data_IF_671939336328
#
_entry.id   IF_671939336328
#
_cell.length_a   1.000
_cell.length_b   1.000
_cell.length_c   1.000
_cell.angle_alpha   90.00
_cell.angle_beta   90.00
_cell.angle_gamma   90.00
#
_symmetry.space_group_name_H-M   'P 1'
#
loop_
_entity.id
_entity.type
_entity.pdbx_description
1 polymer ?
#
# COMPACT_ATOMS: atom_id res chain seq x y z
N UNK A 1 28.01 0.47 -10.35
CA UNK A 1 26.27 -0.30 -11.19
C UNK A 1 26.63 -1.27 -12.25
N UNK A 2 25.91 -2.12 -12.38
CA UNK A 2 25.81 -2.93 -13.74
C UNK A 2 24.51 -2.31 -14.21
N UNK A 3 24.19 -2.23 -15.32
CA UNK A 3 22.74 -2.45 -16.02
C UNK A 3 22.19 -3.14 -16.65
N UNK A 4 21.55 -4.11 -16.34
CA UNK A 4 20.69 -4.93 -17.37
C UNK A 4 19.14 -4.47 -17.74
N UNK A 5 19.28 -4.24 -19.00
CA UNK A 5 17.90 -3.92 -19.86
C UNK A 5 16.86 -4.68 -20.28
N UNK A 6 15.61 -4.96 -20.00
CA UNK A 6 15.06 -6.25 -20.41
C UNK A 6 13.52 -5.12 -21.24
N UNK A 7 13.61 -6.17 -22.75
CA UNK A 7 12.61 -5.31 -23.81
C UNK A 7 11.23 -5.68 -22.95
N UNK A 8 10.42 -5.09 -23.13
CA UNK A 8 8.73 -5.18 -23.04
C UNK A 8 7.73 -5.30 -24.13
N UNK A 9 6.46 -6.16 -23.77
CA UNK A 9 5.86 -6.81 -24.99
C UNK A 9 4.43 -5.83 -24.08
N UNK A 10 3.64 -5.68 -24.96
CA UNK A 10 2.31 -5.24 -25.05
C UNK A 10 1.04 -6.08 -25.15
N UNK A 11 0.12 -5.98 -23.48
CA UNK A 11 -1.04 -6.90 -24.32
C UNK A 11 -2.33 -5.42 -23.80
N UNK A 12 -3.53 -5.10 -24.70
CA UNK A 12 -4.31 -3.92 -23.86
C UNK A 12 -5.82 -4.97 -23.77
N UNK A 13 -6.50 -4.70 -22.73
CA UNK A 13 -7.81 -5.22 -23.00
C UNK A 13 -8.56 -4.60 -21.04
N UNK A 14 -9.35 -3.28 -21.43
CA UNK A 14 -10.20 -2.98 -20.57
C UNK A 14 -11.70 -3.03 -20.48
N UNK A 15 -12.69 -3.62 -19.96
CA UNK A 15 -14.20 -3.23 -19.82
C UNK A 15 -14.33 -2.86 -18.77
N UNK A 16 -15.65 -1.79 -18.76
CA UNK A 16 -15.84 -1.09 -17.34
C UNK A 16 -17.52 -2.05 -17.08
N UNK A 17 -17.79 -1.71 -16.41
CA UNK A 17 -19.13 -2.27 -15.78
C UNK A 17 -19.07 -1.11 -14.24
N UNK A 18 -20.50 -1.43 -14.49
CA UNK A 18 -21.37 0.06 -13.50
C UNK A 18 -21.17 0.01 -12.14
N UNK A 19 -20.92 1.14 -11.73
CA UNK A 19 -21.49 2.14 -10.20
C UNK A 19 -22.19 1.42 -9.25
N UNK A 20 -21.77 0.71 -8.54
CA UNK A 20 -22.82 0.93 -7.15
C UNK A 20 -21.88 1.30 -6.14
N UNK A 21 -22.75 2.27 -5.43
CA UNK A 21 -22.30 3.19 -3.94
C UNK A 21 -22.25 1.86 -2.96
N UNK A 22 -20.43 1.99 -2.53
CA UNK A 22 -20.05 1.18 -1.61
C UNK A 22 -19.53 1.97 -0.70
N UNK A 23 -19.23 2.06 0.46
CA UNK A 23 -18.56 2.49 1.28
C UNK A 23 -17.28 2.05 1.04
N UNK A 24 -15.98 2.91 0.59
CA UNK A 24 -14.08 2.02 0.88
C UNK A 24 -14.05 1.93 1.82
N UNK A 25 -13.78 0.43 2.12
CA UNK A 25 -13.33 -0.46 3.35
C UNK A 25 -11.25 -0.02 2.90
N UNK A 26 -10.96 0.50 3.70
CA UNK A 26 -9.46 0.33 3.36
C UNK A 26 -9.07 -0.95 4.11
N UNK A 27 -8.24 -2.24 3.13
CA UNK A 27 -8.29 -3.36 2.78
C UNK A 27 -7.14 -3.77 4.44
N UNK A 28 -7.57 -4.50 5.60
CA UNK A 28 -6.67 -5.41 6.30
C UNK A 28 -7.87 -6.65 6.81
N UNK A 29 -7.79 -7.53 5.92
CA UNK A 29 -9.26 -8.62 5.74
C UNK A 29 -8.69 -9.71 6.62
N UNK A 30 -9.96 -10.51 6.62
CA UNK A 30 -9.63 -11.74 7.13
C UNK A 30 -9.02 -12.73 7.48
N UNK A 31 -8.47 -13.09 8.37
CA UNK A 31 -7.14 -14.03 8.86
C UNK A 31 -7.72 -15.63 7.47
N UNK A 32 -6.34 -16.32 6.85
CA UNK A 32 -6.69 -17.05 6.15
C UNK A 32 -5.98 -18.83 6.48
N UNK A 33 -6.84 -20.12 6.50
CA UNK A 33 -6.21 -21.21 6.24
C UNK A 33 -5.43 -21.45 5.50
N UNK A 34 -3.86 -21.74 5.73
CA UNK A 34 -3.34 -21.96 4.46
C UNK A 34 -3.23 -22.56 3.02
N UNK A 35 -4.80 -22.93 2.86
CA UNK A 35 -5.08 -22.78 1.47
C UNK A 35 -5.82 -22.35 1.22
N UNK A 36 -6.44 -21.19 1.70
CA UNK A 36 -7.79 -20.10 1.43
C UNK A 36 -9.12 -21.03 1.51
N UNK A 37 -9.34 -21.86 2.21
CA UNK A 37 -10.52 -23.01 2.69
C UNK A 37 -11.17 -21.91 3.51
N UNK A 38 -10.71 -21.27 4.31
CA UNK A 38 -11.72 -20.82 5.56
C UNK A 38 -11.29 -19.06 6.02
N UNK A 39 -12.41 -18.70 6.45
CA UNK A 39 -12.01 -16.88 6.22
C UNK A 39 -13.01 -16.95 7.87
N UNK A 40 -11.97 -15.91 8.71
CA UNK A 40 -11.74 -15.51 9.72
C UNK A 40 -11.49 -14.23 10.46
N UNK A 41 -12.74 -13.88 10.92
CA UNK A 41 -12.87 -12.19 11.30
C UNK A 41 -11.73 -12.02 12.58
N UNK A 42 -11.26 -10.55 13.00
CA UNK A 42 -10.27 -10.64 13.81
C UNK A 42 -10.39 -11.02 15.39
N UNK A 43 -11.69 -11.30 15.85
CA UNK A 43 -11.71 -12.21 16.51
C UNK A 43 -11.60 -13.76 16.58
N UNK A 44 -11.16 -14.70 15.45
CA UNK A 44 -11.26 -15.31 15.15
C UNK A 44 -11.85 -16.32 14.70
N UNK A 45 -13.54 -15.46 14.84
CA UNK A 45 -14.72 -16.14 14.62
C UNK A 45 -14.59 -16.31 12.64
N UNK A 46 -15.60 -17.77 12.44
CA UNK A 46 -15.39 -18.17 11.21
C UNK A 46 -16.71 -17.57 10.16
N UNK A 47 -16.34 -16.87 9.19
CA UNK A 47 -17.27 -15.78 8.29
C UNK A 47 -17.28 -16.30 6.67
N UNK A 48 -16.54 -16.98 6.53
CA UNK A 48 -16.68 -17.42 5.30
C UNK A 48 -16.32 -18.69 5.26
N UNK A 49 -16.79 -19.50 4.42
CA UNK A 49 -15.78 -20.85 3.53
C UNK A 49 -15.98 -21.32 2.04
N UNK A 50 -14.49 -20.96 1.23
CA UNK A 50 -14.79 -20.89 0.13
C UNK A 50 -14.95 -22.34 -0.61
N UNK A 51 -15.65 -21.88 -1.59
CA UNK A 51 -16.61 -22.87 -2.30
C UNK A 51 -17.85 -23.45 -1.69
N UNK A 52 -18.38 -22.72 -0.76
CA UNK A 52 -20.29 -22.90 0.20
C UNK A 52 -20.66 -21.67 -0.40
N UNK A 53 -21.78 -21.32 -0.05
CA UNK A 53 -22.88 -20.16 0.03
C UNK A 53 -22.56 -19.35 1.06
N UNK A 54 -21.51 -19.52 2.17
CA UNK A 54 -21.57 -19.08 2.90
C UNK A 54 -20.02 -18.17 2.29
N UNK A 55 -20.25 -16.68 2.10
CA UNK A 55 -19.23 -15.81 1.33
C UNK A 55 -18.77 -14.34 2.28
N UNK A 56 -17.63 -13.47 2.86
CA UNK A 56 -17.74 -12.71 3.55
C UNK A 56 -18.88 -11.45 2.48
N UNK A 57 -18.70 -10.83 3.77
CA UNK A 57 -20.42 -9.60 3.26
C UNK A 57 -19.59 -8.80 4.04
N UNK A 58 -20.44 -7.25 3.62
CA UNK A 58 -19.85 -5.67 4.16
C UNK A 58 -20.80 -6.05 5.76
N UNK A 59 -21.74 -7.10 6.55
CA UNK A 59 -22.51 -7.49 7.58
C UNK A 59 -22.45 -8.42 8.64
N UNK A 60 -20.67 -8.88 7.72
CA UNK A 60 -20.00 -9.64 8.98
C UNK A 60 -19.03 -9.08 9.76
N UNK A 61 -19.73 -9.46 11.37
CA UNK A 61 -18.92 -8.52 12.78
C UNK A 61 -17.66 -8.75 12.52
N UNK A 62 -16.98 -7.46 12.57
CA UNK A 62 -15.43 -7.23 13.23
C UNK A 62 -14.76 -7.42 11.87
N UNK A 63 -15.24 -7.24 10.71
CA UNK A 63 -14.30 -6.56 9.24
C UNK A 63 -14.28 -5.30 9.34
N UNK A 64 -14.55 -4.55 9.38
CA UNK A 64 -14.24 -2.83 9.46
C UNK A 64 -13.23 -2.73 10.58
N UNK A 65 -12.08 -2.02 10.14
CA UNK A 65 -11.15 -1.97 10.96
C UNK A 65 -10.40 -0.11 10.77
N UNK A 66 -11.01 0.10 9.98
CA UNK A 66 -10.62 1.72 9.64
C UNK A 66 -11.91 2.38 9.13
N UNK A 67 -13.21 2.74 9.91
CA UNK A 67 -14.25 3.13 9.38
C UNK A 67 -14.08 4.38 8.73
N UNK A 68 -14.19 4.74 7.38
CA UNK A 68 -14.05 5.82 6.72
C UNK A 68 -15.40 5.48 6.00
N UNK A 69 -15.59 7.23 5.90
CA UNK A 69 -16.50 7.86 5.08
C UNK A 69 -16.51 7.26 3.38
N UNK A 70 -16.96 7.70 2.66
CA UNK A 70 -16.90 7.42 0.98
C UNK A 70 -16.57 9.03 0.30
N UNK A 71 -16.49 10.16 1.37
CA UNK A 71 -16.21 11.76 0.82
C UNK A 71 -14.81 11.81 1.09
N UNK A 72 -13.67 10.93 1.26
CA UNK A 72 -12.48 11.04 1.39
C UNK A 72 -11.39 10.63 0.38
N UNK A 73 -12.18 10.66 -0.93
CA UNK A 73 -11.15 9.83 -1.86
C UNK A 73 -10.09 8.71 -1.45
N UNK A 74 -10.78 7.97 -0.73
CA UNK A 74 -10.03 6.92 -0.38
C UNK A 74 -9.54 5.89 -1.60
N UNK A 75 -8.20 5.64 -1.55
CA UNK A 75 -7.42 4.65 -2.36
C UNK A 75 -7.53 3.13 -2.63
N UNK A 76 -8.09 2.91 -3.67
CA UNK A 76 -8.23 1.15 -3.74
C UNK A 76 -7.37 0.64 -4.43
N UNK A 77 -7.16 -0.82 -3.86
CA UNK A 77 -6.04 -1.64 -4.69
C UNK A 77 -4.60 -0.88 -4.08
N UNK A 78 -4.52 -0.50 -2.48
CA UNK A 78 -3.00 -0.33 -1.61
C UNK A 78 -2.83 -1.87 -1.80
N UNK A 79 -1.72 -1.88 -0.65
CA UNK A 79 -1.35 -2.87 -0.48
C UNK A 79 -0.60 -3.46 1.41
N UNK A 80 -0.85 -4.65 1.46
CA UNK A 80 -0.31 -5.26 2.57
C UNK A 80 0.39 -6.20 2.58
N UNK A 81 1.25 -6.17 4.35
CA UNK A 81 1.89 -7.09 4.91
C UNK A 81 1.63 -7.82 6.14
N UNK A 82 2.65 -8.45 6.31
CA UNK A 82 2.73 -9.13 7.68
C UNK A 82 4.00 -9.38 8.11
N UNK A 83 3.89 -8.93 9.70
CA UNK A 83 4.93 -8.99 10.39
C UNK A 83 5.93 -10.55 10.88
N UNK A 84 6.98 -10.81 11.24
CA UNK A 84 7.14 -12.25 11.85
C UNK A 84 6.09 -12.98 12.97
N UNK A 85 5.55 -11.89 13.51
CA UNK A 85 4.26 -13.01 13.96
C UNK A 85 3.18 -12.90 13.27
N UNK A 86 2.77 -12.34 12.15
CA UNK A 86 2.04 -12.89 11.25
C UNK A 86 0.69 -11.72 11.55
N UNK A 87 1.17 -10.61 12.32
CA UNK A 87 0.17 -9.46 12.24
C UNK A 87 -0.08 -8.89 11.29
N UNK A 88 -0.86 -8.35 10.50
CA UNK A 88 -1.16 -7.58 9.08
C UNK A 88 -0.88 -6.15 9.82
N UNK A 89 0.04 -5.43 8.51
CA UNK A 89 0.04 -3.92 8.41
C UNK A 89 -0.50 -3.64 7.20
N UNK A 90 -1.42 -2.40 6.80
CA UNK A 90 -1.77 -2.02 5.38
C UNK A 90 -1.15 -0.38 5.36
N UNK A 91 -0.66 0.12 3.91
CA UNK A 91 -0.94 1.00 4.05
C UNK A 91 -2.12 1.70 3.24
N UNK A 92 -3.05 2.58 3.81
CA UNK A 92 -4.01 3.07 3.17
C UNK A 92 -3.93 5.18 2.98
N UNK A 93 -4.24 5.26 2.14
CA UNK A 93 -4.22 6.77 1.69
C UNK A 93 -5.96 7.33 1.23
N UNK A 94 -5.75 8.40 2.18
CA UNK A 94 -6.90 9.31 1.51
C UNK A 94 -6.66 10.74 1.71
N UNK A 95 -7.53 11.80 1.31
CA UNK A 95 -7.94 12.96 1.79
C UNK A 95 -8.20 13.33 3.48
N UNK A 96 -7.48 13.41 4.41
CA UNK A 96 -8.25 13.84 5.52
C UNK A 96 -9.41 14.88 5.61
N UNK A 97 -10.28 14.45 6.55
CA UNK A 97 -11.53 15.56 7.00
C UNK A 97 -10.87 17.13 7.15
N UNK A 98 -9.69 16.97 7.87
CA UNK A 98 -9.12 18.31 7.87
C UNK A 98 -8.42 19.22 6.55
N UNK A 99 -8.83 18.71 5.81
CA UNK A 99 -8.91 19.87 4.28
C UNK A 99 -9.96 19.88 3.56
N UNK A 100 -10.90 19.63 4.28
CA UNK A 100 -12.10 19.67 3.67
C UNK A 100 -13.00 18.49 4.03
N UNK A 101 -14.55 18.61 3.75
CA UNK A 101 -15.06 17.56 4.06
C UNK A 101 -15.55 16.54 2.86
N UNK A 102 -15.93 17.24 2.30
CA UNK A 102 -16.14 16.35 0.30
C UNK A 102 -14.97 16.78 -0.32
N UNK A 103 -14.62 15.09 -1.24
CA UNK A 103 -13.65 15.47 -2.10
C UNK A 103 -14.82 15.45 -3.60
N UNK A 104 -14.35 16.58 -4.35
CA UNK A 104 -15.12 16.28 -5.54
C UNK A 104 -14.08 16.14 -6.94
N UNK A 105 -13.34 15.75 -6.78
CA UNK A 105 -11.89 16.06 -7.80
C UNK A 105 -10.54 15.03 -7.08
N UNK A 106 -10.76 13.85 -6.74
CA UNK A 106 -10.20 12.80 -6.20
C UNK A 106 -8.60 12.96 -6.76
N UNK A 107 -8.55 12.81 -8.06
CA UNK A 107 -6.71 13.05 -8.46
C UNK A 107 -6.37 14.60 -8.13
N UNK A 108 -6.76 15.79 -8.44
CA UNK A 108 -6.35 16.77 -7.44
C UNK A 108 -6.37 16.80 -6.02
N UNK A 109 -7.67 16.60 -5.19
CA UNK A 109 -7.48 16.55 -3.96
C UNK A 109 -6.67 15.74 -3.42
N UNK A 110 -6.40 14.74 -3.91
CA UNK A 110 -5.22 13.78 -3.74
C UNK A 110 -4.12 14.23 -3.53
N UNK A 111 -3.89 14.78 -4.83
CA UNK A 111 -2.16 15.57 -5.36
C UNK A 111 -2.35 16.54 -4.27
N UNK A 112 -3.11 17.55 -3.93
CA UNK A 112 -2.91 18.32 -3.18
C UNK A 112 -2.99 18.24 -1.69
N UNK A 113 -3.51 17.26 -1.08
CA UNK A 113 -4.12 17.09 0.43
C UNK A 113 -4.07 15.42 0.24
N UNK A 114 -3.91 14.80 -0.13
CA UNK A 114 -3.86 13.35 0.09
C UNK A 114 -2.39 13.14 1.27
N UNK A 115 -2.36 11.84 2.43
CA UNK A 115 -1.89 11.09 3.56
C UNK A 115 -2.16 10.06 3.48
N UNK A 116 -1.09 9.39 3.57
CA UNK A 116 -0.90 8.13 3.52
C UNK A 116 -0.76 7.31 5.38
N UNK A 117 -1.35 6.12 6.00
CA UNK A 117 -1.18 6.17 6.89
C UNK A 117 -1.08 4.32 6.76
N UNK A 118 -0.31 4.30 8.24
CA UNK A 118 0.22 2.83 8.19
C UNK A 118 -1.09 2.16 9.25
N UNK A 119 -1.88 1.25 8.89
CA UNK A 119 -2.67 0.50 9.70
C UNK A 119 -2.15 -0.88 9.77
N UNK A 120 -2.39 -0.81 11.66
CA UNK A 120 -1.48 -2.39 11.89
C UNK A 120 -2.49 -2.80 12.84
N UNK A 121 -2.21 -4.65 13.48
CA UNK A 121 -2.75 -5.43 14.39
C UNK A 121 -1.64 -5.44 14.73
N UNK A 122 -1.64 -5.05 16.75
CA UNK A 122 -1.05 -4.95 17.82
C UNK A 122 -0.65 -6.44 18.61
N UNK A 123 0.07 -6.43 19.15
CA UNK A 123 0.18 -7.63 19.67
C UNK A 123 -1.05 -8.05 20.94
N UNK A 124 -1.46 -6.85 21.29
CA UNK A 124 -2.83 -7.27 22.09
C UNK A 124 -4.27 -7.32 21.26
N UNK A 125 -4.00 -7.88 19.63
CA UNK A 125 -5.18 -7.54 19.13
C UNK A 125 -5.96 -6.50 18.70
N UNK A 126 -5.27 -5.12 19.20
CA UNK A 126 -6.19 -3.78 18.96
C UNK A 126 -5.21 -3.43 17.44
N UNK A 127 -6.06 -2.99 16.66
CA UNK A 127 -5.55 -1.93 15.53
C UNK A 127 -5.07 -0.57 15.81
N UNK A 128 -4.06 0.00 15.13
CA UNK A 128 -3.46 0.82 15.45
C UNK A 128 -3.51 1.49 13.72
N UNK A 129 -3.61 3.05 13.97
CA UNK A 129 -3.39 3.73 12.67
C UNK A 129 -2.58 5.32 12.91
N UNK A 130 -1.20 5.45 12.63
CA UNK A 130 -0.99 6.08 12.54
C UNK A 130 -0.47 6.89 11.05
N UNK A 131 -0.50 8.18 10.67
CA UNK A 131 -0.17 9.05 9.90
C UNK A 131 1.34 9.34 9.15
N UNK A 132 1.28 8.96 8.21
CA UNK A 132 3.19 8.93 7.48
C UNK A 132 2.89 10.12 6.89
N UNK A 133 3.83 11.19 8.16
CA UNK A 133 4.25 12.22 8.20
C UNK A 133 5.31 13.29 6.73
N UNK A 134 4.71 12.61 6.06
CA UNK A 134 5.02 12.75 4.56
C UNK A 134 3.59 12.90 3.10
N UNK A 135 3.68 13.91 3.20
CA UNK A 135 2.56 14.52 1.82
C UNK A 135 2.64 13.57 0.69
N UNK A 136 1.57 13.04 0.44
CA UNK A 136 1.71 12.23 -0.60
C UNK A 136 1.87 13.23 -2.55
N UNK A 137 1.60 14.10 -2.19
CA UNK A 137 1.64 14.87 -3.59
C UNK A 137 1.23 14.01 -5.28
N UNK A 138 0.60 13.44 -4.83
CA UNK A 138 0.47 12.15 -6.31
C UNK A 138 -1.25 11.40 -5.83
N UNK A 139 -1.59 11.37 -6.80
CA UNK A 139 -2.96 10.28 -6.64
C UNK A 139 -2.63 9.11 -6.81
N UNK A 140 -0.99 8.60 -6.86
CA UNK A 140 -0.72 7.06 -6.87
C UNK A 140 -0.43 6.61 -5.52
N UNK A 141 -0.45 4.90 -5.61
CA UNK A 141 -0.32 4.19 -4.64
C UNK A 141 0.67 4.24 -3.94
N UNK A 142 0.73 3.84 -2.41
CA UNK A 142 1.52 3.46 -1.69
C UNK A 142 1.98 1.91 -1.68
N UNK A 143 3.52 1.58 -1.52
CA UNK A 143 3.95 -0.04 -1.67
C UNK A 143 4.58 -0.17 -0.08
N UNK A 144 4.18 -0.80 1.16
CA UNK A 144 4.88 -1.39 2.65
C UNK A 144 5.21 -2.49 2.16
N UNK A 145 6.63 -2.47 3.05
CA UNK A 145 7.75 -3.52 3.33
C UNK A 145 7.88 -3.73 4.71
N UNK A 146 8.11 -5.00 5.03
CA UNK A 146 8.91 -5.21 6.12
C UNK A 146 9.99 -6.17 6.59
N UNK A 147 11.18 -5.51 7.01
CA UNK A 147 12.49 -6.02 6.81
C UNK A 147 12.54 -7.06 8.04
N UNK A 148 13.66 -7.84 8.41
CA UNK A 148 13.67 -8.93 9.04
C UNK A 148 13.39 -8.55 10.25
N UNK A 149 13.44 -7.24 11.08
CA UNK A 149 13.53 -6.87 12.31
C UNK A 149 12.38 -6.10 12.12
N UNK A 150 11.06 -6.33 11.10
CA UNK A 150 9.76 -5.69 11.31
C UNK A 150 9.64 -4.05 11.27
N UNK A 151 11.02 -3.55 11.02
CA UNK A 151 10.83 -2.18 10.44
C UNK A 151 9.96 -2.27 9.51
N UNK A 152 8.86 -1.05 9.35
CA UNK A 152 8.15 -0.89 8.17
C UNK A 152 8.94 0.49 7.20
N UNK A 153 8.83 0.11 5.95
CA UNK A 153 8.74 1.42 4.54
C UNK A 153 7.92 1.34 4.21
N UNK A 154 7.32 2.44 3.66
CA UNK A 154 6.48 3.05 2.67
C UNK A 154 7.34 3.78 1.34
N UNK A 155 7.04 2.61 0.33
CA UNK A 155 7.94 3.19 -0.78
C UNK A 155 6.42 4.11 -1.75
N UNK A 156 6.60 5.49 -1.17
CA UNK A 156 5.47 6.74 -1.79
C UNK A 156 5.64 6.51 -3.03
N UNK A 157 4.82 7.61 -4.07
CA UNK A 157 4.94 7.68 -5.57
C UNK A 157 6.54 8.67 -5.31
N UNK A 158 6.68 7.99 -6.81
CA UNK A 158 7.95 8.64 -7.16
C UNK A 158 8.96 8.09 -6.43
N UNK A 159 8.99 7.23 -5.86
CA UNK A 159 10.03 6.60 -5.51
C UNK A 159 11.02 7.38 -3.77
N UNK A 160 9.92 8.12 -3.40
CA UNK A 160 10.39 8.30 -1.53
C UNK A 160 10.06 6.95 -1.21
N UNK A 161 10.76 6.73 -0.10
CA UNK A 161 10.72 6.27 1.16
C UNK A 161 10.62 6.93 2.44
N UNK A 162 9.68 6.29 3.47
CA UNK A 162 9.93 6.93 4.30
C UNK A 162 9.86 5.37 5.18
N UNK A 163 10.14 5.52 6.49
CA UNK A 163 10.51 4.65 7.07
C UNK A 163 10.26 4.51 8.52
N UNK A 164 9.66 3.32 9.72
CA UNK A 164 9.30 3.91 10.85
C UNK A 164 10.02 2.18 11.72
N UNK A 165 10.17 2.07 12.70
CA UNK A 165 11.34 0.97 13.68
C UNK A 165 9.85 0.03 14.31
N UNK A 166 10.30 -0.86 14.41
CA UNK A 166 9.41 -1.67 15.36
C UNK A 166 9.68 -1.72 16.70
N UNK A 167 11.20 -1.16 17.43
CA UNK A 167 11.07 -0.85 18.45
C UNK A 167 10.21 0.67 18.86
N UNK A 168 9.83 1.51 18.36
CA UNK A 168 9.24 2.47 18.25
C UNK A 168 7.18 2.19 18.76
N UNK A 169 7.17 1.28 18.02
CA UNK A 169 6.02 0.60 17.89
C UNK A 169 4.97 1.04 16.19
N UNK A 170 6.08 1.78 15.76
CA UNK A 170 5.90 2.46 14.32
C UNK A 170 5.45 3.84 14.41
N UNK A 171 5.78 4.41 15.21
CA UNK A 171 5.11 5.82 15.48
C UNK A 171 6.27 6.67 14.89
N UNK A 172 7.56 6.39 14.87
CA UNK A 172 8.79 7.03 14.43
C UNK A 172 8.86 7.79 13.11
N UNK A 173 7.62 7.71 12.25
CA UNK A 173 7.61 7.64 10.75
C UNK A 173 8.79 8.96 10.62
N UNK A 174 9.88 8.12 9.30
CA UNK A 174 10.93 9.81 8.97
C UNK A 174 10.53 9.50 7.50
N UNK A 175 11.11 10.65 6.45
CA UNK A 175 11.65 10.50 4.80
C UNK A 175 13.02 10.00 4.78
N UNK A 176 13.52 8.62 4.56
CA UNK A 176 14.78 8.04 4.51
C UNK A 176 15.20 8.35 2.99
N UNK A 177 14.25 8.70 1.85
CA UNK A 177 14.82 9.10 0.60
C UNK A 177 13.90 9.86 -0.13
N UNK A 178 14.45 10.84 -0.52
CA UNK A 178 13.25 11.60 -1.21
C UNK A 178 13.03 11.68 -3.00
N UNK A 179 13.41 10.90 -3.34
CA UNK A 179 13.36 10.38 -4.55
C UNK A 179 13.69 10.93 -6.05
N UNK A 180 14.76 12.27 -5.36
CA UNK A 180 15.33 12.63 -6.27
C UNK A 180 16.09 12.32 -7.47
N UNK A 181 17.10 11.23 -7.05
CA UNK A 181 18.13 11.11 -8.11
C UNK A 181 17.19 9.89 -8.76
N UNK A 182 15.87 9.27 -8.62
CA UNK A 182 15.43 8.29 -9.53
C UNK A 182 14.68 8.64 -10.96
N UNK A 183 14.22 10.23 -11.08
CA UNK A 183 13.68 10.67 -12.13
C UNK A 183 12.31 9.68 -12.50
N UNK A 184 11.39 9.38 -11.50
CA UNK A 184 10.38 8.30 -11.04
C UNK A 184 9.03 8.92 -11.54
N UNK A 185 8.34 8.13 -12.61
CA UNK A 185 6.90 8.79 -12.99
C UNK A 185 6.15 7.62 -12.20
N UNK A 186 5.14 7.97 -11.59
CA UNK A 186 4.20 7.88 -10.82
C UNK A 186 3.90 7.00 -9.63
N UNK A 187 3.42 5.74 -9.96
CA UNK A 187 3.55 4.51 -8.64
C UNK A 187 4.65 3.61 -9.21
N UNK A 188 5.01 2.96 -8.01
CA UNK A 188 6.98 2.36 -8.15
C UNK A 188 5.80 1.17 -7.21
N UNK A 189 7.14 -0.07 -7.84
CA UNK A 189 6.31 -1.38 -7.66
C UNK A 189 7.85 -1.57 -6.82
N UNK A 190 7.68 -2.64 -5.66
CA UNK A 190 8.60 -3.39 -5.09
C UNK A 190 8.48 -4.69 -5.13
N UNK A 191 9.75 -5.64 -4.95
CA UNK A 191 9.70 -7.42 -4.75
C UNK A 191 10.02 -7.45 -3.84
N UNK A 192 8.37 -8.15 -3.22
CA UNK A 192 8.73 -7.63 -1.72
C UNK A 192 9.78 -9.81 -1.12
N UNK A 193 10.09 -10.54 -2.56
CA UNK A 193 11.14 -11.66 -2.16
C UNK A 193 12.49 -11.37 -1.67
N UNK A 194 13.41 -9.78 -2.21
CA UNK A 194 14.36 -9.53 -2.02
C UNK A 194 15.02 -9.42 -1.03
N UNK A 195 14.52 -8.41 0.28
CA UNK A 195 13.96 -8.24 1.69
C UNK A 195 15.29 -9.50 2.37
N UNK A 196 14.23 -10.67 2.03
CA UNK A 196 15.02 -12.34 2.37
C UNK A 196 15.87 -12.96 2.16
N UNK A 197 16.09 -12.71 0.54
CA UNK A 197 17.04 -13.33 -0.20
C UNK A 197 18.35 -12.43 0.42
N UNK A 198 18.47 -10.94 -0.16
CA UNK A 198 19.26 -10.23 -0.91
C UNK A 198 19.60 -8.81 0.54
N UNK A 199 18.61 -8.73 0.81
CA UNK A 199 19.08 -7.11 2.44
C UNK A 199 18.67 -6.40 2.09
N UNK A 200 17.83 -5.85 0.86
CA UNK A 200 17.71 -4.71 0.24
C UNK A 200 15.75 -4.88 -0.20
N UNK A 201 15.57 -3.38 0.28
CA UNK A 201 14.22 -2.73 -0.30
C UNK A 201 14.45 -2.74 -1.83
N UNK A 202 14.29 -3.04 -2.76
CA UNK A 202 14.36 -3.26 -4.22
C UNK A 202 12.98 -2.33 -4.65
N UNK A 203 13.28 -1.02 -5.39
CA UNK A 203 12.26 -0.44 -6.01
C UNK A 203 12.34 -0.19 -7.60
N UNK A 204 11.42 -0.97 -8.13
CA UNK A 204 11.15 -1.42 -9.49
C UNK A 204 10.71 0.09 -9.92
N UNK A 205 10.91 0.85 -10.73
CA UNK A 205 10.29 2.59 -11.26
C UNK A 205 10.35 2.60 -12.79
N UNK A 206 9.56 3.43 -13.58
CA UNK A 206 9.78 3.65 -15.27
C UNK A 206 10.21 5.24 -14.62
N UNK A 207 11.26 5.89 -15.33
CA UNK A 207 11.74 6.58 -15.67
C UNK A 207 10.78 8.05 -16.44
N UNK A 208 10.57 8.97 -15.79
CA UNK A 208 10.24 9.81 -16.46
C UNK A 208 10.29 10.20 -17.98
N UNK A 209 9.37 10.05 -19.06
CA UNK A 209 9.76 10.54 -20.50
C UNK A 209 9.84 11.94 -20.48
N UNK A 210 10.62 12.27 -21.16
CA UNK A 210 10.76 13.99 -21.63
C UNK A 210 9.54 14.29 -22.92
N UNK A 211 8.70 13.41 -23.77
CA UNK A 211 7.66 13.53 -24.60
C UNK A 211 6.93 12.53 -24.19
N UNK A 212 5.57 12.39 -22.87
CA UNK A 212 4.98 11.15 -23.09
C UNK A 212 3.82 11.16 -23.24
N UNK A 213 3.07 9.85 -23.88
CA UNK A 213 2.73 9.21 -24.96
C UNK A 213 3.29 8.78 -25.85
N UNK A 214 4.38 9.28 -26.51
CA UNK A 214 5.16 9.59 -27.72
C UNK A 214 6.20 8.52 -27.63
N UNK A 215 7.32 8.92 -26.38
CA UNK A 215 8.63 8.11 -26.40
C UNK A 215 8.60 7.70 -25.26
N UNK A 216 8.95 5.90 -25.44
CA UNK A 216 9.14 5.17 -24.42
C UNK A 216 9.99 5.36 -23.59
N UNK A 217 10.16 5.32 -21.85
CA UNK A 217 11.25 5.57 -20.85
C UNK A 217 12.12 4.44 -20.06
N UNK A 218 12.49 4.35 -19.75
CA UNK A 218 13.43 3.02 -19.04
C UNK A 218 13.14 2.91 -18.19
N UNK A 219 13.05 1.36 -17.49
CA UNK A 219 12.46 1.06 -16.68
C UNK A 219 14.13 0.76 -15.96
N UNK A 220 13.64 0.73 -14.52
CA UNK A 220 14.88 0.94 -13.56
C UNK A 220 14.67 -0.07 -12.55
N UNK A 221 15.57 -0.38 -11.63
CA UNK A 221 15.60 -1.14 -10.55
C UNK A 221 16.52 -0.63 -9.26
N UNK A 222 15.91 -0.10 -8.55
CA UNK A 222 17.30 0.61 -7.46
C UNK A 222 17.08 -0.04 -6.08
N UNK A 223 18.35 -0.49 -6.12
CA UNK A 223 18.13 -2.16 -4.21
C UNK A 223 18.92 -0.91 -3.22
N UNK A 224 17.70 -0.44 -2.25
CA UNK A 224 18.05 -0.08 -0.70
C UNK A 224 18.63 -1.12 0.34
N UNK A 225 20.15 -0.56 0.46
CA UNK A 225 20.09 -1.83 1.59
C UNK A 225 19.27 -1.40 2.94
N UNK A 226 18.80 -2.50 3.26
CA UNK A 226 18.04 -2.90 4.69
C UNK A 226 19.11 -3.30 5.66
N UNK A 227 18.56 -2.85 7.35
CA UNK A 227 19.65 -3.23 8.16
C UNK A 227 20.22 -5.18 8.26
N UNK A 228 21.17 -5.10 8.51
CA UNK A 228 22.17 -6.53 8.47
C UNK A 228 21.54 -7.18 9.65
#
# INVERSE_FOLDING_TARGET
MRRRTLPAGAVPGAVAGPALGGSAEGGSGPSVTPAGRTWRNDAGALIATTGTADRVSVTDPGLAVDPLNPDHSLMNQESQSTDSAGRPHAIISYVPGRFGRCTTASVADRTANGRAFHVRRTASGTWRKTEIPVPLKSSRRTRPLLDRYDNAYASLPHGRIAGASAASHHTDWTLLYDGAGLNAFGEVLIDETRPAQDGVLPVMYQERSTSPGTTPSALHVADFRLPA
#
